data_IF_238941610476
#
_entry.id   IF_238941610476
#
_cell.length_a   1.000
_cell.length_b   1.000
_cell.length_c   1.000
_cell.angle_alpha   90.00
_cell.angle_beta   90.00
_cell.angle_gamma   90.00
#
_symmetry.space_group_name_H-M   'P 1'
#
loop_
_entity.id
_entity.type
_entity.pdbx_description
1 polymer ?
#
# COMPACT_ATOMS: atom_id res chain seq x y z
N UNK A 1 -3.45 20.79 15.37
CA UNK A 1 -4.51 20.51 14.33
C UNK A 1 -3.98 19.73 13.79
N UNK A 2 -4.75 18.52 12.90
CA UNK A 2 -4.42 17.77 11.87
C UNK A 2 -4.14 18.53 10.35
N UNK A 3 -3.12 18.45 9.59
CA UNK A 3 -3.14 19.03 8.26
C UNK A 3 -4.35 18.68 7.90
N UNK A 4 -4.75 19.38 6.71
CA UNK A 4 -5.58 18.88 5.69
C UNK A 4 -6.02 17.84 4.90
N UNK A 5 -6.15 16.55 4.97
CA UNK A 5 -5.66 15.57 4.35
C UNK A 5 -6.53 16.61 2.54
N UNK A 6 -5.36 15.86 1.43
CA UNK A 6 -5.22 16.31 0.64
C UNK A 6 -6.69 15.30 -0.11
N UNK A 7 -7.86 15.77 -1.10
CA UNK A 7 -8.23 15.14 -1.56
C UNK A 7 -8.00 13.75 -2.22
N UNK A 8 -8.30 12.43 -2.26
CA UNK A 8 -8.04 11.86 -2.98
C UNK A 8 -8.07 11.98 -4.52
N UNK A 9 -7.07 11.23 -5.41
CA UNK A 9 -6.90 11.74 -6.21
C UNK A 9 -8.00 10.82 -6.82
N UNK A 10 -8.68 11.35 -7.72
CA UNK A 10 -9.63 10.25 -8.69
C UNK A 10 -9.28 10.14 -10.14
N UNK A 11 -9.24 9.22 -9.86
CA UNK A 11 -8.46 8.09 -11.27
C UNK A 11 -9.49 8.00 -12.55
N UNK A 12 -9.22 8.31 -13.59
CA UNK A 12 -9.55 8.52 -14.53
C UNK A 12 -9.17 7.50 -16.11
N UNK A 13 -9.83 6.77 -16.47
CA UNK A 13 -9.91 6.07 -18.29
C UNK A 13 -8.92 4.70 -17.80
N UNK A 14 -7.63 4.52 -18.23
CA UNK A 14 -7.35 3.30 -18.19
C UNK A 14 -6.73 3.13 -16.71
N UNK A 15 -6.37 4.41 -16.33
CA UNK A 15 -5.98 4.05 -15.16
C UNK A 15 -6.57 3.58 -13.48
N UNK A 16 -7.95 4.62 -14.21
CA UNK A 16 -9.11 3.57 -13.20
C UNK A 16 -9.51 1.90 -13.29
N UNK A 17 -9.72 1.76 -14.70
CA UNK A 17 -10.05 0.13 -14.94
C UNK A 17 -8.85 -0.81 -14.20
N UNK A 18 -7.40 0.08 -14.55
CA UNK A 18 -6.48 -0.78 -13.97
C UNK A 18 -6.44 -1.07 -12.02
N UNK A 19 -6.86 0.00 -11.70
CA UNK A 19 -6.75 -0.12 -10.04
C UNK A 19 -8.31 -0.55 -9.70
N UNK A 20 -9.81 -0.39 -10.31
CA UNK A 20 -10.91 -1.32 -10.15
C UNK A 20 -10.04 -3.32 -10.16
N UNK A 21 -9.35 -3.59 -11.55
CA UNK A 21 -9.14 -4.92 -11.39
C UNK A 21 -7.99 -5.44 -10.42
N UNK A 22 -7.17 -4.57 -10.37
CA UNK A 22 -6.07 -4.96 -8.80
C UNK A 22 -6.48 -5.03 -7.70
N UNK A 23 -8.05 -3.85 -7.01
CA UNK A 23 -8.65 -4.16 -5.92
C UNK A 23 -9.38 -5.31 -6.28
N UNK A 24 -10.21 -5.45 -7.01
CA UNK A 24 -10.74 -7.10 -6.51
C UNK A 24 -9.53 -8.11 -6.99
N UNK A 25 -8.60 -8.39 -7.76
CA UNK A 25 -7.79 -9.24 -7.26
C UNK A 25 -7.34 -9.23 -6.06
N UNK A 26 -7.39 -7.84 -5.44
CA UNK A 26 -6.37 -7.78 -4.03
C UNK A 26 -7.92 -8.80 -3.23
N UNK A 27 -8.90 -8.21 -3.23
CA UNK A 27 -9.96 -9.14 -2.27
C UNK A 27 -9.50 -10.48 -2.01
N UNK A 28 -9.25 -11.15 -2.59
CA UNK A 28 -9.04 -13.00 -3.03
C UNK A 28 -7.43 -12.95 -2.33
N UNK A 29 -7.00 -12.08 -2.94
CA UNK A 29 -5.05 -12.90 -2.98
C UNK A 29 -4.84 -11.57 -1.85
N UNK A 30 -4.85 -12.50 -0.28
CA UNK A 30 -4.33 -12.00 0.21
C UNK A 30 -2.85 -12.54 0.74
N UNK A 31 -2.19 -11.34 1.19
CA UNK A 31 -0.50 -11.85 1.50
C UNK A 31 -0.42 -12.75 2.68
N UNK A 32 0.29 -14.05 2.58
CA UNK A 32 0.61 -14.89 3.55
C UNK A 32 1.39 -14.26 4.78
N UNK A 33 0.88 -15.17 5.98
CA UNK A 33 1.09 -14.57 7.08
C UNK A 33 3.16 -14.49 7.28
N UNK A 34 3.77 -15.38 6.29
CA UNK A 34 5.11 -15.32 6.15
C UNK A 34 5.69 -14.05 5.15
N UNK A 35 4.72 -13.96 4.13
CA UNK A 35 4.95 -12.66 3.40
C UNK A 35 5.10 -11.18 4.41
N UNK A 36 4.19 -11.05 5.14
CA UNK A 36 3.83 -10.15 5.96
C UNK A 36 4.73 -10.01 6.88
N UNK A 37 5.38 -10.65 7.74
CA UNK A 37 6.54 -11.30 8.37
C UNK A 37 7.95 -10.34 7.76
N UNK A 38 8.22 -10.96 6.69
CA UNK A 38 9.07 -10.53 5.63
C UNK A 38 9.03 -8.90 5.44
N UNK A 39 7.92 -8.22 5.07
CA UNK A 39 7.54 -7.08 4.56
C UNK A 39 8.07 -6.50 6.29
N UNK A 40 7.38 -6.89 7.40
CA UNK A 40 7.47 -5.95 8.77
C UNK A 40 9.04 -5.95 9.01
N UNK A 41 9.82 -7.18 8.51
CA UNK A 41 10.92 -7.09 9.32
C UNK A 41 11.97 -5.87 8.17
N UNK A 42 11.69 -6.19 7.03
CA UNK A 42 12.44 -5.37 6.04
C UNK A 42 11.99 -3.64 6.64
N UNK A 43 10.42 -3.49 6.85
CA UNK A 43 10.23 -1.71 7.41
C UNK A 43 10.85 -2.05 8.52
N UNK A 44 11.11 -2.54 9.88
CA UNK A 44 11.84 -2.13 11.07
C UNK A 44 13.17 -2.52 10.07
N UNK A 45 13.88 -2.73 9.83
CA UNK A 45 15.54 -2.57 9.12
C UNK A 45 15.50 -1.26 8.26
N UNK A 46 14.93 -0.94 7.22
CA UNK A 46 14.44 0.69 6.80
C UNK A 46 14.55 1.93 7.57
N UNK A 47 13.51 1.64 8.26
CA UNK A 47 13.35 2.82 10.13
C UNK A 47 14.49 2.76 10.55
N UNK A 48 15.52 2.09 11.42
CA UNK A 48 16.63 1.97 11.82
C UNK A 48 17.61 2.49 11.13
N UNK A 49 17.86 2.64 9.57
CA UNK A 49 19.06 3.59 8.79
C UNK A 49 18.41 5.00 8.61
N UNK A 50 17.11 4.64 8.70
CA UNK A 50 16.58 6.47 7.85
C UNK A 50 16.38 7.19 9.13
N UNK A 51 16.28 6.82 10.59
CA UNK A 51 15.95 7.48 11.37
C UNK A 51 17.27 7.80 12.57
N UNK A 52 18.64 7.37 11.66
CA UNK A 52 19.83 7.69 12.40
C UNK A 52 20.43 8.96 11.90
#
# INVERSE_FOLDING_TARGET
MARPIKETPVLYGDDAKRFDERMKYNETHKATEIEKERIRKAYEYMNSIMIK
#
